data_IF_305523795237
#
_entry.id   IF_305523795237
#
_cell.length_a   1.000
_cell.length_b   1.000
_cell.length_c   1.000
_cell.angle_alpha   90.00
_cell.angle_beta   90.00
_cell.angle_gamma   90.00
#
_symmetry.space_group_name_H-M   'P 1'
#
loop_
_entity.id
_entity.type
_entity.pdbx_description
1 polymer ?
#
# COMPACT_ATOMS: atom_id res chain seq x y z
N UNK A 1 19.23 16.32 6.42
CA UNK A 1 18.30 15.16 6.61
C UNK A 1 18.72 13.79 6.23
N UNK A 2 18.73 12.68 7.04
CA UNK A 2 19.62 11.13 6.96
C UNK A 2 18.28 10.96 5.90
N UNK A 3 18.26 10.12 5.10
CA UNK A 3 17.35 9.75 4.26
C UNK A 3 16.89 8.13 4.83
N UNK A 4 16.45 7.89 5.00
CA UNK A 4 15.63 6.65 5.66
C UNK A 4 15.29 5.78 4.19
N UNK A 5 15.68 4.41 4.23
CA UNK A 5 15.33 3.31 2.87
C UNK A 5 14.33 2.51 3.35
N UNK A 6 13.97 2.58 1.86
CA UNK A 6 12.17 1.84 2.03
C UNK A 6 12.52 0.30 1.70
N UNK A 7 12.06 -0.89 1.58
CA UNK A 7 11.28 -1.98 0.97
C UNK A 7 10.23 -2.11 1.27
N UNK A 8 9.78 -1.57 -0.17
CA UNK A 8 8.34 -1.82 0.01
C UNK A 8 7.95 -3.24 -0.91
N UNK A 9 6.71 -3.68 -0.57
CA UNK A 9 6.34 -5.39 -1.58
C UNK A 9 4.68 -4.79 -1.53
N UNK A 10 4.85 -4.65 -2.97
CA UNK A 10 3.16 -4.78 -3.63
C UNK A 10 3.04 -5.91 -3.88
N UNK A 11 2.08 -6.92 -2.79
CA UNK A 11 1.41 -8.35 -3.37
C UNK A 11 0.85 -8.75 -4.32
N UNK A 12 -0.34 -7.29 -5.35
CA UNK A 12 -1.01 -7.61 -6.12
C UNK A 12 -2.37 -8.37 -5.73
N UNK A 13 -2.83 -9.29 -6.24
CA UNK A 13 -3.85 -9.74 -6.38
C UNK A 13 -3.35 -11.84 -5.92
N UNK A 14 -2.39 -11.52 -4.91
CA UNK A 14 -1.69 -12.56 -4.49
C UNK A 14 -1.87 -12.86 -3.12
N UNK A 15 -1.77 -14.02 -2.72
CA UNK A 15 -2.10 -14.36 -1.62
C UNK A 15 -2.72 -15.20 -0.83
N UNK A 16 -3.38 -16.19 0.40
CA UNK A 16 -4.36 -16.85 1.17
C UNK A 16 -3.87 -16.61 2.44
N UNK A 17 -5.12 -16.81 3.32
CA UNK A 17 -4.47 -16.91 4.89
C UNK A 17 -3.17 -17.42 5.27
N UNK A 18 -2.80 -18.65 4.39
CA UNK A 18 -1.11 -18.96 5.07
C UNK A 18 -0.45 -18.18 5.09
N UNK A 19 -0.51 -17.45 4.29
CA UNK A 19 0.94 -16.23 4.06
C UNK A 19 0.75 -15.62 4.92
N UNK A 20 0.51 -15.85 6.37
CA UNK A 20 1.16 -15.19 7.70
C UNK A 20 2.27 -15.24 8.00
N UNK A 21 2.47 -16.97 7.36
CA UNK A 21 3.85 -17.42 7.74
C UNK A 21 4.88 -17.03 7.09
N UNK A 22 4.64 -16.34 5.74
CA UNK A 22 5.99 -15.48 4.75
C UNK A 22 6.02 -14.39 5.98
N UNK A 23 5.29 -13.64 6.08
CA UNK A 23 5.41 -12.46 6.96
C UNK A 23 5.86 -12.42 8.72
N UNK A 24 5.94 -13.81 8.76
CA UNK A 24 6.33 -13.77 10.19
C UNK A 24 8.02 -14.63 9.57
N UNK A 25 8.28 -14.69 8.61
CA UNK A 25 9.16 -15.29 7.77
C UNK A 25 10.21 -14.11 8.15
N UNK A 26 9.82 -13.41 7.29
CA UNK A 26 10.34 -11.91 6.71
C UNK A 26 10.70 -11.38 8.34
N UNK A 27 9.51 -11.10 8.98
CA UNK A 27 10.29 -10.61 10.29
C UNK A 27 11.40 -10.71 11.24
N UNK A 28 11.20 -12.27 11.34
CA UNK A 28 12.20 -12.91 11.60
C UNK A 28 13.63 -12.65 11.29
N UNK A 29 13.68 -12.57 10.44
CA UNK A 29 14.97 -12.26 9.06
C UNK A 29 15.42 -10.61 9.46
N UNK A 30 14.38 -9.66 9.57
CA UNK A 30 15.01 -8.60 9.57
C UNK A 30 15.12 -8.27 11.19
N UNK A 31 14.51 -8.86 11.98
CA UNK A 31 15.33 -9.01 13.64
C UNK A 31 16.46 -9.37 13.92
N UNK A 32 17.22 -10.73 13.08
CA UNK A 32 18.28 -11.11 12.98
C UNK A 32 19.20 -10.30 12.08
N UNK A 33 18.98 -9.64 11.40
CA UNK A 33 20.08 -8.88 10.29
C UNK A 33 20.07 -7.89 10.92
N UNK A 34 19.78 -7.33 11.85
CA UNK A 34 19.83 -5.96 12.50
C UNK A 34 19.30 -4.65 11.73
N UNK A 35 19.26 -4.36 10.74
CA UNK A 35 18.46 -3.85 9.67
C UNK A 35 17.85 -2.82 9.93
N UNK A 36 18.45 -1.76 11.07
CA UNK A 36 17.59 -0.81 11.58
C UNK A 36 17.90 0.07 10.91
N UNK A 37 18.33 0.33 9.71
CA UNK A 37 18.42 1.79 8.36
C UNK A 37 16.75 1.50 7.89
N UNK A 38 16.27 0.72 8.03
CA UNK A 38 15.33 0.33 6.55
C UNK A 38 14.18 0.04 7.05
N UNK A 39 13.27 0.77 6.65
CA UNK A 39 11.33 0.20 6.79
C UNK A 39 11.42 -0.60 5.53
N UNK A 40 10.40 -1.68 6.42
CA UNK A 40 9.76 -2.95 5.41
C UNK A 40 8.26 -2.02 5.41
N UNK A 41 7.61 -2.63 4.33
CA UNK A 41 6.14 -2.13 4.22
C UNK A 41 5.57 -3.56 3.08
N UNK A 42 4.86 -3.63 3.56
CA UNK A 42 4.43 -5.07 2.72
C UNK A 42 2.68 -4.45 2.61
N UNK A 43 1.97 -3.98 0.86
CA UNK A 43 0.77 -4.50 0.81
C UNK A 43 -0.12 -5.10 -0.05
N UNK A 44 -0.43 -6.11 0.95
CA UNK A 44 -1.13 -7.09 0.65
C UNK A 44 -2.46 -6.95 0.19
N UNK A 45 -3.52 -7.90 -0.54
CA UNK A 45 -4.87 -7.63 -0.33
C UNK A 45 -5.39 -7.47 0.76
N UNK A 46 -6.54 -6.50 0.46
CA UNK A 46 -7.74 -6.29 1.22
C UNK A 46 -8.18 -7.29 2.44
N UNK A 47 -8.38 -9.04 2.09
CA UNK A 47 -8.72 -9.31 2.85
C UNK A 47 -7.68 -10.20 3.73
N UNK A 48 -6.50 -10.09 3.51
CA UNK A 48 -5.38 -9.93 4.35
C UNK A 48 -4.46 -9.00 5.25
N UNK A 49 -5.34 -7.88 5.44
CA UNK A 49 -4.54 -6.67 5.96
C UNK A 49 -4.70 -7.04 7.51
N UNK A 50 -6.14 -7.33 7.89
CA UNK A 50 -6.14 -7.57 9.71
C UNK A 50 -5.54 -8.69 10.17
N UNK A 51 -5.32 -9.93 9.20
CA UNK A 51 -5.05 -10.77 9.87
C UNK A 51 -3.20 -10.62 9.86
N UNK A 52 -2.67 -9.64 8.76
CA UNK A 52 -1.18 -9.59 9.24
C UNK A 52 -1.02 -9.08 10.08
N UNK A 53 -1.49 -7.79 9.91
CA UNK A 53 -1.55 -6.75 11.15
C UNK A 53 -1.51 -7.21 12.40
N UNK A 54 -2.56 -8.40 12.98
CA UNK A 54 -2.86 -8.65 13.88
C UNK A 54 -1.69 -9.89 14.43
N UNK A 55 -0.48 -10.09 13.64
CA UNK A 55 0.57 -10.61 13.71
C UNK A 55 1.75 -10.20 14.35
N UNK A 56 1.62 -8.66 14.71
CA UNK A 56 1.79 -8.05 15.35
C UNK A 56 3.61 -8.16 15.19
N UNK A 57 4.25 -7.74 13.75
CA UNK A 57 5.79 -8.11 13.16
C UNK A 57 5.75 -6.29 13.61
N UNK A 58 7.28 -6.16 13.46
CA UNK A 58 8.13 -4.96 13.01
C UNK A 58 7.63 -4.46 11.58
N UNK A 59 7.02 -5.46 11.21
CA UNK A 59 6.88 -4.94 9.69
C UNK A 59 5.56 -3.79 9.55
N UNK A 60 5.25 -2.96 8.83
CA UNK A 60 4.15 -1.96 8.47
C UNK A 60 3.90 -1.99 7.26
N UNK A 61 2.45 -2.11 7.66
CA UNK A 61 1.37 -2.22 6.27
C UNK A 61 0.62 -1.30 5.66
N UNK A 62 0.24 -1.51 4.59
CA UNK A 62 -0.33 -0.26 3.64
C UNK A 62 -1.88 -1.23 2.79
N UNK A 63 -2.57 -0.44 2.50
CA UNK A 63 -3.82 -0.75 1.45
C UNK A 63 -2.73 -0.73 0.33
N UNK A 64 -3.42 -1.42 -0.87
CA UNK A 64 -3.03 -1.21 -2.24
C UNK A 64 -4.01 -0.17 -3.38
N UNK A 65 -4.61 0.30 -2.43
CA UNK A 65 -5.83 1.41 -3.07
C UNK A 65 -6.66 2.14 -1.80
N UNK A 66 -7.23 3.23 -1.95
CA UNK A 66 -8.15 3.54 -1.47
C UNK A 66 -9.28 4.55 -2.05
N UNK A 67 -10.51 4.28 -1.56
CA UNK A 67 -11.72 5.14 -1.96
C UNK A 67 -11.43 6.93 -1.77
N UNK A 68 -11.51 7.69 -2.43
CA UNK A 68 -11.84 8.72 -2.43
C UNK A 68 -12.81 9.66 -1.32
N UNK A 69 -13.87 8.65 -1.24
CA UNK A 69 -14.77 9.30 0.38
C UNK A 69 -14.80 7.67 0.95
N UNK A 70 -15.12 8.66 2.46
CA UNK A 70 -15.33 7.65 3.81
C UNK A 70 -15.98 6.77 3.40
N UNK A 71 -17.30 6.86 3.16
CA UNK A 71 -18.19 5.61 2.96
C UNK A 71 -19.23 5.83 1.68
N UNK A 72 -20.14 5.19 1.97
CA UNK A 72 -21.30 5.32 0.45
C UNK A 72 -21.64 4.29 0.08
N UNK A 73 -22.22 3.87 -1.36
CA UNK A 73 -23.11 3.11 -2.08
C UNK A 73 -22.05 2.91 -3.15
N UNK A 74 -20.69 2.25 -2.45
CA UNK A 74 -19.45 2.15 -3.50
C UNK A 74 -19.04 0.69 -2.85
N UNK A 75 -19.86 -0.51 -3.49
CA UNK A 75 -19.76 -1.86 -2.87
C UNK A 75 -18.64 -2.78 -3.75
N UNK A 76 -17.77 -3.20 -3.01
CA UNK A 76 -16.42 -3.37 -2.90
C UNK A 76 -14.90 -2.43 -2.57
N UNK A 77 -15.59 -0.76 -2.57
CA UNK A 77 -14.02 -0.02 -2.27
C UNK A 77 -14.03 -0.22 -0.81
N UNK A 78 -12.98 -0.06 -0.61
CA UNK A 78 -12.24 0.05 0.65
C UNK A 78 -11.92 1.90 0.96
N UNK A 79 -12.23 2.45 1.71
CA UNK A 79 -11.76 3.81 1.89
C UNK A 79 -10.80 3.98 2.94
N UNK A 80 -10.12 5.26 3.08
CA UNK A 80 -8.98 5.33 3.78
C UNK A 80 -9.06 5.35 5.14
N UNK A 81 -10.41 5.65 5.58
CA UNK A 81 -10.42 5.20 7.17
C UNK A 81 -10.93 3.86 7.41
N UNK A 82 -10.93 2.49 6.65
CA UNK A 82 -11.19 1.22 6.93
C UNK A 82 -9.55 1.30 7.13
N UNK A 83 -8.64 1.51 6.31
CA UNK A 83 -7.26 1.16 6.33
C UNK A 83 -7.08 1.62 7.43
N UNK A 84 -6.95 3.24 8.05
CA UNK A 84 -6.63 3.28 9.32
C UNK A 84 -6.90 2.59 10.55
N UNK A 85 -7.85 2.26 10.38
CA UNK A 85 -8.69 1.56 11.07
C UNK A 85 -8.26 0.17 11.59
N UNK A 86 -7.78 -0.55 10.33
CA UNK A 86 -7.49 -2.18 10.26
C UNK A 86 -6.12 -1.57 10.76
N UNK A 87 -5.79 -0.66 11.02
CA UNK A 87 -3.90 -0.36 11.04
C UNK A 87 -3.15 -0.13 10.47
N UNK A 88 -3.73 0.09 8.79
CA UNK A 88 -2.24 0.41 7.71
C UNK A 88 -1.74 1.75 8.45
N UNK A 89 -0.41 2.08 7.65
CA UNK A 89 0.19 3.16 7.90
C UNK A 89 0.47 3.06 6.69
N UNK A 90 0.11 3.03 5.49
CA UNK A 90 0.52 3.60 4.22
C UNK A 90 -1.01 2.64 3.17
N UNK A 91 -0.63 3.37 1.91
CA UNK A 91 -1.40 3.50 0.98
C UNK A 91 -0.87 3.58 -0.53
N UNK A 92 -0.97 2.92 -1.73
CA UNK A 92 -0.35 2.56 -2.54
C UNK A 92 -1.46 3.74 -3.63
N UNK A 93 -1.27 5.10 -3.85
CA UNK A 93 -1.99 5.49 -4.81
C UNK A 93 -1.26 5.68 -6.77
N UNK A 94 -2.38 5.33 -7.53
CA UNK A 94 -1.93 5.38 -8.94
C UNK A 94 -1.18 4.25 -9.69
N UNK A 95 -0.97 3.34 -8.54
CA UNK A 95 -0.29 2.03 -9.53
C UNK A 95 -1.01 2.17 -11.07
N UNK A 96 0.13 1.50 -11.82
CA UNK A 96 -0.19 1.54 -12.92
C UNK A 96 -1.28 0.55 -13.75
N UNK A 97 -1.18 -0.45 -12.87
CA UNK A 97 -2.69 -1.20 -13.40
C UNK A 97 -4.00 -0.76 -12.61
N UNK A 98 -4.23 0.00 -11.99
CA UNK A 98 -5.46 0.64 -11.72
C UNK A 98 -5.54 2.25 -12.90
N UNK A 99 -4.41 2.36 -13.13
CA UNK A 99 -4.62 3.40 -14.16
C UNK A 99 -5.37 2.96 -15.77
N UNK A 100 -4.38 1.73 -15.64
CA UNK A 100 -4.63 1.03 -17.24
C UNK A 100 -5.74 0.18 -17.38
N UNK A 101 -6.13 -0.38 -15.64
CA UNK A 101 -7.68 -1.67 -15.86
C UNK A 101 -8.94 -1.16 -15.15
N UNK A 102 -8.85 0.23 -14.32
CA UNK A 102 -9.83 0.62 -13.67
C UNK A 102 -9.61 2.12 -14.24
N UNK A 103 -9.44 2.72 -15.39
CA UNK A 103 -9.11 3.77 -15.59
C UNK A 103 -9.61 4.99 -14.65
N UNK A 104 -8.52 4.96 -13.86
CA UNK A 104 -8.07 5.71 -12.64
C UNK A 104 -7.56 7.32 -13.27
N UNK A 105 -8.20 8.74 -13.48
CA UNK A 105 -8.03 9.81 -13.80
C UNK A 105 -7.15 10.71 -12.98
N UNK A 106 -6.20 11.56 -12.69
CA UNK A 106 -5.32 12.26 -12.30
C UNK A 106 -5.95 13.31 -11.17
N UNK A 107 -7.28 13.23 -11.56
CA UNK A 107 -8.45 14.19 -10.76
C UNK A 107 -9.13 13.19 -9.58
N UNK A 108 -9.29 11.81 -9.62
CA UNK A 108 -9.78 10.72 -8.52
C UNK A 108 -8.40 10.07 -7.71
N UNK A 109 -6.93 10.48 -8.49
CA UNK A 109 -5.75 10.26 -7.86
C UNK A 109 -5.70 11.45 -6.98
N UNK A 110 -6.03 12.60 -6.90
CA UNK A 110 -5.38 13.89 -6.21
C UNK A 110 -6.91 14.00 -5.19
N UNK A 111 -7.99 13.59 -5.46
CA UNK A 111 -8.85 12.92 -4.04
C UNK A 111 -8.61 12.24 -3.28
N UNK A 112 -8.09 11.11 -3.88
CA UNK A 112 -7.14 10.14 -3.28
C UNK A 112 -6.30 10.42 -2.38
N UNK A 113 -5.31 11.43 -2.67
CA UNK A 113 -4.01 11.75 -1.98
C UNK A 113 -4.78 12.78 -0.55
N UNK A 114 -5.77 13.40 -0.89
CA UNK A 114 -6.60 14.73 -0.11
C UNK A 114 -6.89 13.78 1.12
N UNK A 115 -7.76 12.62 0.70
CA UNK A 115 -8.45 11.75 1.97
C UNK A 115 -7.04 11.04 2.62
N UNK A 116 -6.64 10.28 2.04
CA UNK A 116 -5.00 9.42 2.38
C UNK A 116 -4.81 10.80 3.66
N UNK A 117 -4.29 11.33 2.95
CA UNK A 117 -3.96 12.73 4.28
C UNK A 117 -4.62 13.01 5.52
N UNK A 118 -5.51 13.23 5.14
CA UNK A 118 -6.78 13.66 6.28
C UNK A 118 -6.82 12.52 7.02
N UNK A 119 -6.51 10.93 7.18
CA UNK A 119 -6.37 9.78 7.77
C UNK A 119 -5.16 9.36 7.91
N UNK A 120 -4.04 10.60 7.74
CA UNK A 120 -2.66 10.49 8.43
C UNK A 120 -1.90 9.09 7.66
N UNK A 121 -2.16 8.13 6.39
CA UNK A 121 -1.77 7.65 6.07
C UNK A 121 -0.61 8.18 4.79
N UNK A 122 0.26 7.77 5.19
CA UNK A 122 1.58 7.67 4.44
C UNK A 122 1.45 6.80 2.69
N UNK A 123 1.73 8.26 2.14
CA UNK A 123 1.10 7.60 0.46
C UNK A 123 2.45 7.25 -0.14
N UNK A 124 2.60 5.97 -1.25
CA UNK A 124 3.16 5.35 -2.09
C UNK A 124 2.63 5.59 -3.25
N UNK A 125 3.10 7.06 -3.71
CA UNK A 125 2.51 7.78 -5.50
C UNK A 125 3.39 7.18 -5.95
N UNK A 126 2.82 6.30 -7.41
CA UNK A 126 3.37 5.83 -8.44
C UNK A 126 3.13 6.66 -9.08
N UNK A 127 4.23 6.74 -9.84
CA UNK A 127 4.57 8.30 -10.93
C UNK A 127 5.08 7.69 -12.50
N UNK A 128 4.58 6.19 -12.35
CA UNK A 128 4.98 5.40 -13.81
C UNK A 128 4.55 6.19 -15.24
N UNK A 129 5.51 6.19 -16.17
CA UNK A 129 5.31 6.76 -17.64
C UNK A 129 5.23 5.37 -18.45
N UNK A 130 3.86 5.96 -19.56
CA UNK A 130 4.05 4.75 -20.67
C UNK A 130 4.71 4.84 -21.17
N UNK A 131 5.67 3.81 -21.87
CA UNK A 131 6.50 3.27 -22.95
C UNK A 131 6.77 4.64 -23.87
N UNK A 132 5.38 4.90 -24.50
CA UNK A 132 4.86 5.65 -25.50
C UNK A 132 5.22 7.12 -25.08
N UNK A 133 5.87 7.75 -23.97
CA UNK A 133 6.01 8.84 -23.48
C UNK A 133 7.55 8.97 -23.91
N UNK A 134 8.61 7.79 -24.14
CA UNK A 134 9.66 8.30 -24.49
C UNK A 134 9.75 8.47 -25.74
N UNK A 135 10.49 9.61 -25.81
CA UNK A 135 10.54 10.56 -27.44
C UNK A 135 12.08 9.46 -27.72
N UNK A 136 12.25 8.59 -28.35
CA UNK A 136 13.51 7.76 -28.88
C UNK A 136 13.87 8.65 -30.31
N UNK A 137 14.47 10.17 -29.52
CA UNK A 137 15.07 11.00 -30.91
C UNK A 137 16.73 10.88 -30.68
#
# INVERSE_FOLDING_TARGET
>A
MKRVKYTIANWKMNGLNGAVKVVNSIDRHIKKTRHKKSKVVICPPFTLLTNFINAKTGIDFGGQDCHHLNEGAFTGCISAQMLKSAGCKYVIIGHSERREYQKETSKELNLKIDIANKYNLKIIYCIGEKLSSFDVS
#
